data_IF_007703132039
#
_entry.id   IF_007703132039
#
_cell.length_a   1.000
_cell.length_b   1.000
_cell.length_c   1.000
_cell.angle_alpha   90.00
_cell.angle_beta   90.00
_cell.angle_gamma   90.00
#
_symmetry.space_group_name_H-M   'P 1'
#
loop_
_entity.id
_entity.type
_entity.pdbx_description
1 polymer ?
#
# COMPACT_ATOMS: atom_id res chain seq x y z
N UNK A 1 77.20 41.84 17.92
CA UNK A 1 77.13 40.88 17.56
C UNK A 1 75.70 40.88 18.53
N UNK A 2 74.69 40.90 17.63
CA UNK A 2 73.49 40.58 17.98
C UNK A 2 72.61 39.00 18.57
N UNK A 3 72.13 39.13 19.72
CA UNK A 3 71.53 37.66 20.02
C UNK A 3 70.34 37.97 20.80
N UNK A 4 69.40 38.64 20.36
CA UNK A 4 68.01 39.29 21.06
C UNK A 4 67.57 37.90 21.81
N UNK A 5 66.83 37.95 22.91
CA UNK A 5 66.44 36.66 23.49
C UNK A 5 64.83 37.18 24.03
N UNK A 6 63.86 36.12 23.78
CA UNK A 6 62.53 36.35 24.18
C UNK A 6 61.99 37.05 24.12
N UNK A 7 60.22 36.94 23.14
CA UNK A 7 59.04 36.20 23.95
C UNK A 7 58.17 37.04 24.40
N UNK A 8 56.96 36.81 24.28
CA UNK A 8 55.60 38.11 24.50
C UNK A 8 55.42 38.59 23.64
N UNK A 9 54.07 38.75 22.83
CA UNK A 9 52.83 38.52 22.94
C UNK A 9 52.17 38.62 21.59
N UNK A 10 51.45 37.39 20.81
CA UNK A 10 50.43 37.44 19.57
C UNK A 10 49.34 38.01 19.99
N UNK A 11 49.12 39.31 19.70
CA UNK A 11 47.95 40.06 19.66
C UNK A 11 46.60 39.42 18.75
N UNK A 12 45.44 38.65 19.40
CA UNK A 12 44.50 38.23 19.01
C UNK A 12 43.28 39.96 18.72
N UNK A 13 43.40 39.66 17.19
CA UNK A 13 42.40 40.84 16.85
C UNK A 13 42.35 40.28 15.24
N UNK A 14 41.54 39.03 15.18
CA UNK A 14 41.06 38.57 14.01
C UNK A 14 39.39 38.63 13.77
N UNK A 15 39.07 39.46 12.88
CA UNK A 15 37.94 40.31 12.91
C UNK A 15 36.72 39.16 12.32
N UNK A 16 36.64 38.10 13.84
CA UNK A 16 35.60 37.25 13.43
C UNK A 16 34.30 37.74 13.03
N UNK A 17 33.58 38.22 11.98
CA UNK A 17 32.26 38.10 11.33
C UNK A 17 31.59 37.07 11.71
N UNK A 18 30.65 37.21 12.94
CA UNK A 18 29.60 35.69 13.26
C UNK A 18 29.47 35.43 11.95
N UNK A 19 29.27 34.81 11.59
CA UNK A 19 28.43 33.69 10.52
C UNK A 19 26.91 34.10 11.14
N UNK A 20 26.03 34.46 9.79
CA UNK A 20 25.10 34.42 10.05
C UNK A 20 24.11 33.11 10.63
N UNK A 21 23.28 33.46 11.58
CA UNK A 21 22.52 33.07 12.63
C UNK A 21 21.30 31.79 11.21
N UNK A 22 21.73 30.78 11.55
CA UNK A 22 21.24 29.61 10.98
C UNK A 22 19.56 29.67 11.28
N UNK A 23 18.55 30.61 9.98
CA UNK A 23 17.63 30.60 10.08
C UNK A 23 16.47 29.22 10.56
N UNK A 24 15.57 29.18 11.59
CA UNK A 24 15.39 28.27 12.21
C UNK A 24 14.86 27.33 10.71
N UNK A 25 15.44 26.40 10.96
CA UNK A 25 14.89 25.15 10.13
C UNK A 25 13.51 24.88 10.34
N UNK A 26 12.11 25.56 9.74
CA UNK A 26 10.90 24.86 9.80
C UNK A 26 10.65 23.80 9.10
N UNK A 27 10.98 22.98 10.56
CA UNK A 27 10.14 21.51 10.45
C UNK A 27 8.77 21.48 10.15
N UNK A 28 8.84 21.12 8.75
CA UNK A 28 7.76 21.17 7.98
C UNK A 28 6.62 20.07 8.75
N UNK A 29 5.87 20.55 8.87
CA UNK A 29 4.76 19.65 9.99
C UNK A 29 3.88 19.20 8.58
N UNK A 30 3.68 17.67 8.83
CA UNK A 30 3.06 17.04 7.89
C UNK A 30 1.56 17.07 8.44
N UNK A 31 0.98 17.53 8.86
CA UNK A 31 -0.68 17.50 9.60
C UNK A 31 -1.68 18.04 8.69
N UNK A 32 -1.29 19.45 7.71
CA UNK A 32 -2.02 19.39 6.73
C UNK A 32 -2.22 18.49 5.82
N UNK A 33 -1.14 17.85 5.19
CA UNK A 33 -1.51 16.62 4.02
C UNK A 33 -1.79 15.67 4.46
N UNK A 34 -1.12 15.44 5.75
CA UNK A 34 -2.05 13.90 6.16
C UNK A 34 -3.79 14.63 6.89
N UNK A 35 -3.84 15.89 6.48
CA UNK A 35 -5.34 15.63 7.11
C UNK A 35 -6.52 15.36 5.33
N UNK A 36 -5.51 16.22 4.52
CA UNK A 36 -6.04 15.77 3.49
C UNK A 36 -6.21 14.59 2.94
N UNK A 37 -4.91 13.62 3.12
CA UNK A 37 -4.57 12.08 3.14
C UNK A 37 -6.21 11.55 3.71
N UNK A 38 -6.42 11.84 5.12
CA UNK A 38 -7.73 11.20 5.75
C UNK A 38 -9.01 11.24 5.23
N UNK A 39 -8.72 12.76 4.48
CA UNK A 39 -10.57 12.76 3.48
C UNK A 39 -10.35 12.06 2.38
N UNK A 40 -9.52 12.05 1.95
CA UNK A 40 -9.39 11.20 0.42
C UNK A 40 -9.22 9.54 0.59
N UNK A 41 -8.91 9.07 1.86
CA UNK A 41 -9.21 7.72 2.10
C UNK A 41 -10.47 7.22 2.66
N UNK A 42 -11.19 6.71 2.16
CA UNK A 42 -12.39 6.14 2.81
C UNK A 42 -12.63 4.82 3.31
N UNK A 43 -13.25 4.99 4.16
CA UNK A 43 -13.21 3.56 5.48
C UNK A 43 -13.43 2.25 4.76
N UNK A 44 -13.56 2.02 3.35
CA UNK A 44 -13.89 0.49 2.73
C UNK A 44 -12.71 0.60 1.72
N UNK A 45 -11.67 1.62 1.61
CA UNK A 45 -9.82 1.83 0.89
C UNK A 45 -9.51 0.85 1.54
N UNK A 46 -9.54 1.03 3.14
CA UNK A 46 -9.01 0.62 4.53
C UNK A 46 -8.32 -0.83 4.17
N UNK A 47 -7.09 -1.01 4.67
CA UNK A 47 -7.07 -2.77 4.60
C UNK A 47 -7.20 -3.38 5.90
N UNK A 48 -7.58 -4.65 5.88
CA UNK A 48 -8.02 -4.96 7.38
C UNK A 48 -7.19 -6.12 7.51
N UNK A 49 -6.59 -6.88 6.21
CA UNK A 49 -5.92 -8.04 6.72
C UNK A 49 -6.98 -9.57 6.48
N UNK A 50 -7.70 -9.23 5.90
CA UNK A 50 -8.31 -10.77 5.48
C UNK A 50 -9.42 -10.08 4.86
N UNK A 51 -9.30 -11.03 3.86
CA UNK A 51 -10.10 -11.15 2.25
C UNK A 51 -10.17 -10.10 1.48
N UNK A 52 -8.86 -9.25 1.55
CA UNK A 52 -8.21 -8.12 0.94
C UNK A 52 -6.70 -7.89 0.88
N UNK A 53 -6.00 -7.28 -0.43
CA UNK A 53 -4.79 -7.79 -0.98
C UNK A 53 -4.03 -6.60 -0.36
N UNK A 54 -3.34 -6.39 0.69
CA UNK A 54 -1.98 -5.86 0.56
C UNK A 54 -1.67 -4.95 -0.42
N UNK A 55 -1.03 -5.75 -1.57
CA UNK A 55 -0.63 -5.38 -2.73
C UNK A 55 -1.99 -4.63 -3.43
N UNK A 56 -3.15 -4.32 -3.53
CA UNK A 56 -3.99 -3.50 -4.02
C UNK A 56 -4.00 -2.31 -3.38
N UNK A 57 -4.03 -2.62 -1.62
CA UNK A 57 -4.35 -0.99 -0.93
C UNK A 57 -3.33 -0.26 -0.95
N UNK A 58 -1.92 -0.86 -0.90
CA UNK A 58 -0.80 -0.33 -1.01
C UNK A 58 -0.78 0.77 -2.34
N UNK A 59 -0.97 0.19 -3.27
CA UNK A 59 -1.37 1.53 -4.45
C UNK A 59 -2.29 2.07 -4.78
N UNK A 60 -3.12 2.09 -3.86
CA UNK A 60 -4.27 2.83 -3.45
C UNK A 60 -3.39 4.10 -2.53
N UNK A 61 -2.99 3.58 -1.24
CA UNK A 61 -2.12 4.14 -0.03
C UNK A 61 -0.61 5.10 -1.22
N UNK A 62 -0.04 4.79 -2.32
CA UNK A 62 0.74 5.46 -2.56
C UNK A 62 -0.06 6.33 -3.91
N UNK A 63 -0.97 6.18 -4.31
CA UNK A 63 -2.02 7.20 -5.39
C UNK A 63 -2.01 8.31 -4.47
N UNK A 64 -2.68 8.21 -3.11
CA UNK A 64 -3.33 9.13 -2.30
C UNK A 64 -2.45 9.68 -1.66
N UNK A 65 -1.14 9.45 -0.90
CA UNK A 65 -0.39 9.98 -0.46
C UNK A 65 0.25 10.96 -1.92
N UNK A 66 0.61 10.40 -3.38
CA UNK A 66 0.36 11.48 -4.26
C UNK A 66 -0.35 12.79 -4.64
N UNK A 67 -1.42 12.38 -4.29
CA UNK A 67 -2.71 12.95 -4.30
C UNK A 67 -2.75 14.28 -3.05
N UNK A 68 -2.32 14.32 -2.05
CA UNK A 68 -2.42 14.77 -0.77
C UNK A 68 -0.63 14.82 -0.98
N UNK A 69 -0.12 15.43 -1.76
CA UNK A 69 1.47 15.82 -1.57
C UNK A 69 2.69 15.41 -0.42
N UNK A 70 2.19 14.09 0.21
CA UNK A 70 2.96 13.54 1.33
C UNK A 70 4.18 13.10 0.54
N UNK A 71 5.31 13.09 1.09
CA UNK A 71 6.50 12.95 -0.11
C UNK A 71 6.96 11.23 1.00
N UNK A 72 7.52 10.23 -0.05
CA UNK A 72 7.99 8.87 0.82
C UNK A 72 8.49 8.86 2.22
N UNK A 73 9.10 9.87 2.66
CA UNK A 73 10.16 9.84 3.86
C UNK A 73 9.10 10.29 5.34
N UNK A 74 7.30 10.69 4.79
CA UNK A 74 6.26 10.81 5.45
C UNK A 74 5.55 9.78 5.58
N UNK A 75 5.07 8.59 4.85
CA UNK A 75 4.78 7.44 4.74
C UNK A 75 4.28 6.92 6.04
N UNK A 76 4.92 6.46 7.00
CA UNK A 76 4.92 6.12 8.02
C UNK A 76 4.45 6.29 9.27
N UNK A 77 3.94 7.98 9.18
CA UNK A 77 3.09 8.65 9.80
C UNK A 77 1.59 8.25 8.64
N UNK A 78 1.48 8.55 7.86
CA UNK A 78 -0.22 8.39 7.29
C UNK A 78 -0.72 6.75 7.14
N UNK A 79 0.78 5.30 7.20
CA UNK A 79 0.61 4.19 6.69
C UNK A 79 -0.94 3.79 7.83
N UNK A 80 -0.69 3.97 9.06
CA UNK A 80 -1.80 3.27 10.28
C UNK A 80 -3.01 3.77 9.53
N UNK A 81 -3.36 5.25 9.32
CA UNK A 81 -4.65 5.62 8.79
C UNK A 81 -4.92 4.61 7.91
N UNK A 82 -4.13 3.57 7.29
CA UNK A 82 -4.93 2.86 6.15
C UNK A 82 -5.33 1.82 6.70
N UNK A 83 -4.70 1.17 7.58
CA UNK A 83 -5.19 0.28 8.07
C UNK A 83 -6.60 -0.15 9.40
N UNK A 84 -6.87 -1.49 9.70
CA UNK A 84 -8.38 -1.08 10.42
C UNK A 84 -8.10 -3.17 10.69
N UNK A 85 -8.72 -3.71 11.74
CA UNK A 85 -8.90 -5.29 12.16
C UNK A 85 -7.35 -5.45 12.54
N UNK A 86 -7.50 -6.85 12.27
CA UNK A 86 -5.92 -7.52 12.10
C UNK A 86 -4.91 -6.94 11.72
N UNK A 87 -5.28 -6.17 10.84
CA UNK A 87 -3.48 -5.25 9.95
C UNK A 87 -3.46 -4.02 11.10
N UNK A 88 -4.44 -3.51 11.59
CA UNK A 88 -4.12 -2.92 12.63
C UNK A 88 -3.55 -2.96 13.87
N UNK A 89 -4.18 -3.97 14.06
CA UNK A 89 -3.23 -4.80 15.60
C UNK A 89 -2.06 -5.07 15.07
N UNK A 90 -1.92 -5.81 14.16
CA UNK A 90 -0.22 -6.43 13.71
C UNK A 90 0.63 -5.60 13.78
N UNK A 91 -0.04 -4.46 13.55
CA UNK A 91 0.78 -2.70 13.08
C UNK A 91 1.15 -2.32 14.90
N UNK A 92 0.38 -2.09 15.53
CA UNK A 92 0.95 -2.10 17.10
C UNK A 92 1.76 -3.12 17.66
N UNK A 93 1.22 -4.03 17.88
CA UNK A 93 1.74 -5.37 18.39
C UNK A 93 3.26 -5.57 17.87
N UNK A 94 3.33 -5.82 16.69
CA UNK A 94 4.62 -6.35 15.84
C UNK A 94 5.50 -5.49 15.48
N UNK A 95 5.13 -4.37 15.32
CA UNK A 95 5.91 -3.34 14.25
C UNK A 95 6.34 -1.89 15.51
N UNK A 96 5.27 -1.28 16.24
CA UNK A 96 5.62 -0.14 16.84
C UNK A 96 5.90 -0.43 18.63
N UNK A 97 5.55 -1.63 19.47
CA UNK A 97 5.33 -2.00 20.35
C UNK A 97 6.18 -2.93 21.08
N UNK A 98 7.86 -3.25 21.20
CA UNK A 98 8.58 -3.66 21.48
C UNK A 98 9.69 -2.83 22.29
N UNK A 99 9.98 -2.92 23.68
CA UNK A 99 11.17 -2.77 24.13
C UNK A 99 12.05 -3.53 23.54
N UNK A 100 13.15 -3.42 22.63
CA UNK A 100 14.41 -4.63 22.62
C UNK A 100 13.79 -5.29 20.96
N UNK A 101 12.81 -4.99 20.55
CA UNK A 101 13.07 -5.54 19.10
C UNK A 101 13.08 -4.21 18.02
N UNK A 102 13.75 -5.43 16.93
CA UNK A 102 13.95 -4.85 15.69
C UNK A 102 12.40 -3.25 15.28
N UNK A 103 13.24 -2.11 15.86
CA UNK A 103 12.61 -0.99 14.94
C UNK A 103 12.26 -1.21 13.86
N UNK A 104 11.63 -1.00 13.48
CA UNK A 104 11.14 -1.15 11.01
C UNK A 104 11.26 0.38 11.30
N UNK A 105 12.66 0.29 10.76
CA UNK A 105 13.42 1.58 10.83
C UNK A 105 12.60 2.91 9.66
N UNK A 106 11.82 1.80 8.58
CA UNK A 106 11.53 2.71 7.38
C UNK A 106 10.59 1.81 6.84
N UNK A 107 9.55 2.37 5.88
CA UNK A 107 8.79 2.13 4.97
C UNK A 107 8.51 0.53 4.35
N UNK A 108 10.06 0.69 3.99
CA UNK A 108 10.61 -0.65 2.92
C UNK A 108 10.01 -1.82 4.19
N UNK A 109 10.80 -1.76 5.17
CA UNK A 109 10.53 -2.73 5.90
C UNK A 109 9.29 -2.99 6.85
N UNK A 110 8.29 -2.09 6.77
CA UNK A 110 7.13 -2.57 7.49
C UNK A 110 6.58 -2.77 6.12
N UNK A 111 6.31 -2.55 4.59
CA UNK A 111 6.03 -3.22 3.50
C UNK A 111 6.64 -4.92 3.39
N UNK A 112 7.68 -4.87 3.49
CA UNK A 112 8.35 -6.48 3.71
C UNK A 112 7.14 -7.15 4.58
N UNK A 113 6.92 -6.77 5.93
CA UNK A 113 6.57 -7.48 7.11
C UNK A 113 5.27 -7.97 6.72
N UNK A 114 4.04 -6.49 5.87
CA UNK A 114 3.16 -6.84 6.14
C UNK A 114 2.87 -7.89 4.35
N UNK A 115 3.44 -7.62 3.90
CA UNK A 115 3.65 -8.77 2.32
C UNK A 115 3.99 -10.19 2.87
N UNK A 116 5.00 -10.72 4.13
CA UNK A 116 5.22 -11.85 4.39
C UNK A 116 4.17 -12.18 5.55
N UNK A 117 3.40 -11.65 6.34
CA UNK A 117 2.35 -11.96 7.40
C UNK A 117 1.15 -11.92 6.10
N UNK A 118 0.74 -10.99 5.44
CA UNK A 118 -0.69 -11.38 4.91
C UNK A 118 -0.86 -11.79 3.81
N UNK A 119 0.50 -11.71 2.78
CA UNK A 119 -0.28 -11.43 1.02
C UNK A 119 1.26 -13.08 0.88
N UNK A 120 1.06 -14.26 2.11
CA UNK A 120 2.25 -15.39 2.09
C UNK A 120 1.30 -16.56 1.20
N UNK A 121 2.12 -17.30 1.04
CA UNK A 121 2.32 -18.62 -0.15
C UNK A 121 0.63 -19.09 0.47
N UNK A 122 -0.29 -19.07 1.43
CA UNK A 122 -1.40 -19.53 1.99
C UNK A 122 -2.37 -18.93 1.41
N UNK A 123 -2.13 -17.59 1.56
CA UNK A 123 -3.57 -15.95 1.13
C UNK A 123 -2.97 -16.59 -0.62
N UNK A 124 -1.76 -16.44 -1.21
CA UNK A 124 -1.64 -16.87 -2.69
C UNK A 124 -2.57 -17.88 -3.36
N UNK A 125 -2.24 -19.17 -2.49
CA UNK A 125 -3.36 -20.26 -2.97
C UNK A 125 -4.41 -20.34 -2.74
N UNK A 126 -5.05 -19.46 -1.82
CA UNK A 126 -6.69 -19.36 -1.40
C UNK A 126 -6.79 -18.73 -2.56
N UNK A 127 -6.12 -17.27 -2.43
CA UNK A 127 -6.90 -16.31 -3.81
C UNK A 127 -6.81 -17.30 -5.37
N UNK A 128 -5.97 -18.05 -5.73
CA UNK A 128 -5.44 -18.64 -6.54
C UNK A 128 -7.05 -19.60 -6.84
N UNK A 129 -7.15 -20.53 -5.42
CA UNK A 129 -8.37 -21.27 -5.49
C UNK A 129 -9.63 -20.26 -5.85
N UNK A 130 -9.93 -19.37 -5.14
CA UNK A 130 -11.01 -18.35 -5.35
C UNK A 130 -11.38 -17.98 -6.81
N UNK A 131 -10.08 -17.59 -7.53
CA UNK A 131 -9.74 -16.78 -8.76
C UNK A 131 -10.82 -18.23 -9.86
N UNK A 132 -9.70 -19.19 -9.54
CA UNK A 132 -10.41 -20.75 -10.39
C UNK A 132 -11.74 -20.84 -10.15
N UNK A 133 -11.90 -21.14 -9.11
CA UNK A 133 -13.88 -21.34 -9.04
C UNK A 133 -14.47 -19.94 -9.29
N UNK A 134 -14.81 -18.87 -9.43
CA UNK A 134 -15.11 -17.90 -9.68
C UNK A 134 -15.96 -17.97 -11.03
N UNK A 135 -17.31 -18.28 -11.23
CA UNK A 135 -18.58 -18.65 -12.05
C UNK A 135 -19.67 -17.03 -12.11
N UNK A 136 -20.31 -16.59 -13.25
CA UNK A 136 -21.16 -15.90 -13.26
C UNK A 136 -22.36 -16.46 -12.07
N UNK A 137 -22.73 -17.95 -12.35
CA UNK A 137 -24.09 -18.73 -11.52
C UNK A 137 -23.18 -18.38 -9.76
N UNK A 138 -22.31 -18.33 -9.55
CA UNK A 138 -21.48 -18.07 -7.92
C UNK A 138 -21.87 -16.40 -7.55
N UNK A 139 -22.03 -15.86 -8.92
CA UNK A 139 -21.94 -14.36 -8.38
C UNK A 139 -23.49 -14.06 -8.44
N UNK A 140 -23.91 -14.76 -8.92
CA UNK A 140 -25.97 -14.84 -8.89
C UNK A 140 -26.54 -15.17 -8.08
N UNK A 141 -25.82 -16.21 -7.50
CA UNK A 141 -26.24 -16.80 -6.46
C UNK A 141 -26.25 -16.15 -5.35
N UNK A 142 -24.95 -15.36 -5.02
CA UNK A 142 -24.69 -14.25 -4.20
C UNK A 142 -25.61 -13.25 -4.25
N UNK A 143 -26.13 -12.83 -5.31
CA UNK A 143 -26.82 -11.54 -5.29
C UNK A 143 -28.14 -12.04 -6.11
N UNK A 144 -28.90 -12.10 -5.44
CA UNK A 144 -30.12 -12.32 -5.49
C UNK A 144 -31.05 -11.27 -5.84
N UNK A 145 -31.53 -10.65 -7.07
CA UNK A 145 -32.21 -9.91 -7.26
C UNK A 145 -31.40 -8.79 -8.34
N UNK A 146 -29.98 -9.20 -8.82
CA UNK A 146 -29.64 -8.29 -9.43
C UNK A 146 -29.58 -8.89 -10.86
N UNK A 147 -29.97 -8.03 -11.85
CA UNK A 147 -29.85 -8.46 -13.22
C UNK A 147 -28.66 -9.23 -13.63
N UNK A 148 -28.54 -9.68 -14.90
CA UNK A 148 -27.57 -10.38 -15.14
C UNK A 148 -26.07 -9.67 -15.91
N UNK A 149 -26.71 -8.34 -16.14
CA UNK A 149 -25.67 -7.61 -16.41
C UNK A 149 -24.83 -7.08 -15.33
N UNK A 150 -25.69 -6.34 -14.36
CA UNK A 150 -25.24 -5.93 -12.89
C UNK A 150 -24.18 -7.30 -12.13
N UNK A 151 -24.93 -8.72 -12.15
CA UNK A 151 -24.02 -9.69 -12.17
C UNK A 151 -22.72 -10.31 -12.75
N UNK A 152 -22.53 -9.20 -14.00
CA UNK A 152 -21.82 -9.35 -14.76
C UNK A 152 -20.59 -8.92 -14.55
N UNK A 153 -21.00 -6.98 -14.41
CA UNK A 153 -20.11 -6.25 -13.59
C UNK A 153 -19.37 -6.22 -12.16
N UNK A 154 -19.78 -7.28 -11.41
CA UNK A 154 -19.60 -7.34 -10.16
C UNK A 154 -18.27 -8.53 -10.35
N UNK A 155 -18.65 -9.64 -11.29
CA UNK A 155 -17.61 -10.84 -11.90
C UNK A 155 -16.67 -10.48 -12.66
N UNK A 156 -16.75 -9.52 -13.28
CA UNK A 156 -15.70 -8.88 -13.34
C UNK A 156 -14.79 -7.79 -12.57
N UNK A 157 -15.46 -7.13 -11.07
CA UNK A 157 -14.54 -6.08 -10.39
C UNK A 157 -14.30 -7.60 -9.52
N UNK A 158 -14.81 -8.56 -8.91
CA UNK A 158 -14.27 -9.35 -8.19
C UNK A 158 -12.73 -10.47 -9.00
N UNK A 159 -12.88 -10.62 -10.27
CA UNK A 159 -11.79 -10.83 -10.87
C UNK A 159 -10.65 -9.72 -10.90
N UNK A 160 -10.83 -8.31 -11.06
CA UNK A 160 -9.74 -7.56 -10.61
C UNK A 160 -9.26 -7.12 -9.94
N UNK A 161 -10.16 -7.86 -8.75
CA UNK A 161 -9.35 -7.75 -7.33
C UNK A 161 -8.60 -9.05 -7.04
N UNK A 162 -9.49 -9.74 -7.07
CA UNK A 162 -8.66 -11.25 -6.86
C UNK A 162 -7.44 -11.10 -7.72
N UNK A 163 -7.00 -10.81 -8.99
CA UNK A 163 -5.37 -10.92 -9.49
C UNK A 163 -4.78 -10.20 -8.75
N UNK A 164 -4.71 -9.39 -7.40
CA UNK A 164 -3.83 -9.08 -6.48
C UNK A 164 -2.97 -9.76 -5.65
N UNK A 165 -4.42 -11.29 -5.46
CA UNK A 165 -3.69 -12.13 -5.01
C UNK A 165 -3.11 -13.63 -5.47
N UNK A 166 -3.12 -13.60 -6.66
CA UNK A 166 -3.24 -14.31 -7.41
C UNK A 166 -1.23 -14.64 -7.65
N UNK A 167 -0.14 -15.52 -8.30
CA UNK A 167 1.06 -15.76 -8.73
C UNK A 167 1.03 -14.28 -10.09
N UNK A 168 2.25 -13.94 -9.66
CA UNK A 168 2.65 -12.23 -10.66
C UNK A 168 2.57 -12.96 -12.27
N UNK A 169 2.67 -13.93 -12.19
CA UNK A 169 2.87 -14.70 -13.75
C UNK A 169 1.67 -14.91 -14.23
N UNK A 170 0.51 -14.80 -13.58
CA UNK A 170 -0.89 -15.36 -13.90
C UNK A 170 -1.89 -14.06 -13.74
N UNK A 171 -0.85 -12.20 -13.63
CA UNK A 171 -1.54 -11.63 -13.73
C UNK A 171 -1.80 -10.78 -15.19
N UNK A 172 -1.54 -11.62 -16.16
CA UNK A 172 -1.58 -10.54 -17.22
C UNK A 172 -3.17 -10.27 -17.66
N UNK A 173 -3.17 -9.59 -18.72
CA UNK A 173 -4.46 -8.93 -18.83
C UNK A 173 -5.31 -10.64 -20.29
N UNK A 174 -4.13 -10.56 -20.67
CA UNK A 174 -4.75 -12.51 -21.31
C UNK A 174 -5.38 -13.44 -20.62
N UNK A 175 -4.68 -13.24 -19.26
CA UNK A 175 -5.41 -14.55 -18.45
C UNK A 175 -6.55 -13.99 -17.74
N UNK A 176 -6.41 -12.80 -17.56
CA UNK A 176 -7.62 -12.58 -16.63
C UNK A 176 -9.16 -12.40 -17.86
N UNK A 177 -8.68 -12.26 -19.30
CA UNK A 177 -10.07 -12.35 -20.00
C UNK A 177 -10.28 -13.47 -20.74
N UNK A 178 -9.12 -14.75 -20.04
CA UNK A 178 -9.53 -16.04 -20.82
C UNK A 178 -10.37 -16.46 -19.31
N UNK A 179 -10.22 -15.78 -18.00
CA UNK A 179 -10.87 -16.62 -17.22
C UNK A 179 -12.29 -15.55 -17.04
N UNK A 180 -12.48 -14.30 -17.66
CA UNK A 180 -13.98 -13.78 -17.70
C UNK A 180 -14.95 -14.73 -18.28
N UNK A 181 -14.13 -15.31 -19.84
CA UNK A 181 -14.71 -16.27 -20.47
C UNK A 181 -15.41 -17.59 -20.41
N UNK A 182 -14.33 -18.35 -19.42
CA UNK A 182 -14.92 -19.64 -18.89
C UNK A 182 -15.40 -19.18 -17.49
N UNK A 183 -15.73 -18.13 -16.73
CA UNK A 183 -16.74 -18.27 -15.54
C UNK A 183 -17.99 -17.48 -16.11
N UNK A 184 -18.35 -17.15 -17.46
CA UNK A 184 -19.03 -17.25 -18.14
C UNK A 184 -19.93 -18.58 -18.87
N UNK A 185 -18.98 -19.06 -19.59
CA UNK A 185 -19.18 -20.73 -19.93
C UNK A 185 -20.11 -21.27 -19.66
N UNK A 186 -20.34 -21.63 -18.15
CA UNK A 186 -21.36 -22.77 -17.69
C UNK A 186 -22.78 -21.83 -17.78
N UNK A 187 -23.16 -20.67 -18.14
CA UNK A 187 -24.08 -20.04 -18.37
C UNK A 187 -25.31 -20.67 -19.66
N UNK A 188 -26.18 -21.27 -19.40
CA UNK A 188 -27.23 -21.56 -20.74
C UNK A 188 -26.60 -19.94 -21.57
N UNK A 189 -26.81 -18.89 -21.54
CA UNK A 189 -26.49 -18.03 -22.63
C UNK A 189 -25.60 -17.46 -23.22
N UNK A 190 -24.65 -18.41 -22.38
CA UNK A 190 -22.94 -18.07 -22.45
C UNK A 190 -22.54 -19.14 -23.31
N UNK A 191 -22.92 -20.43 -22.98
CA UNK A 191 -23.47 -21.41 -24.46
C UNK A 191 -23.55 -20.83 -25.60
N UNK A 192 -24.63 -20.22 -26.06
CA UNK A 192 -25.34 -20.21 -27.05
C UNK A 192 -24.38 -19.12 -27.85
N UNK A 193 -23.84 -18.11 -27.17
CA UNK A 193 -22.98 -16.70 -27.58
C UNK A 193 -22.23 -17.20 -27.98
N UNK A 194 -21.13 -18.05 -27.18
CA UNK A 194 -20.25 -18.24 -27.91
C UNK A 194 -20.26 -19.35 -28.71
N UNK A 195 -20.95 -20.48 -29.18
CA UNK A 195 -21.34 -21.32 -29.98
C UNK A 195 -21.79 -20.87 -31.38
N UNK A 196 -21.72 -19.10 -31.39
CA UNK A 196 -22.40 -19.10 -32.93
C UNK A 196 -21.23 -18.29 -33.31
N UNK A 197 -20.43 -19.05 -34.76
CA UNK A 197 -19.65 -18.45 -35.54
C UNK A 197 -19.21 -17.04 -36.38
#
# INVERSE_FOLDING_TARGET
>A
MFLDKDIEEFDLRSDASLPPALAPTTDKTWGKEISVFTKLYLEEMKFKGDGDSFTSKIRIFRDTCLRAEIPPEVYMKAFPLILKGAALEHYYFNLSSTPGALLIVDFNGIYRNFIEHFENDEFARASLTKFNFLTLDIVKAENPGKTLSECFDLLTAKVRQLRYGIPIEMRTEQVLLNKLVMACQKTLACAIALAMP
#
